data_IF_091609843262
#
_entry.id   IF_091609843262
#
_cell.length_a   1.000
_cell.length_b   1.000
_cell.length_c   1.000
_cell.angle_alpha   90.00
_cell.angle_beta   90.00
_cell.angle_gamma   90.00
#
_symmetry.space_group_name_H-M   'P 1'
#
loop_
_entity.id
_entity.type
_entity.pdbx_description
1 polymer ?
#
# COMPACT_ATOMS: atom_id res chain seq x y z
N UNK A 1 -39.75 -10.87 2.53
CA UNK A 1 -38.80 -9.98 3.62
C UNK A 1 -37.59 -10.03 2.71
N UNK A 2 -37.05 -9.36 2.41
CA UNK A 2 -35.60 -8.58 1.86
C UNK A 2 -34.56 -8.84 2.62
N UNK A 3 -33.75 -9.83 2.03
CA UNK A 3 -32.80 -10.21 3.48
C UNK A 3 -31.68 -8.24 3.02
N UNK A 4 -31.71 -7.60 3.54
CA UNK A 4 -30.89 -6.30 3.84
C UNK A 4 -29.50 -6.72 3.23
N UNK A 5 -28.78 -7.59 1.88
CA UNK A 5 -27.52 -7.61 2.12
C UNK A 5 -26.84 -6.10 2.76
N UNK A 6 -25.79 -6.76 3.83
CA UNK A 6 -25.04 -5.33 3.87
C UNK A 6 -24.11 -4.99 3.11
N UNK A 7 -24.34 -3.91 2.76
CA UNK A 7 -24.00 -3.37 1.80
C UNK A 7 -22.42 -2.93 1.90
N UNK A 8 -21.72 -2.94 3.20
CA UNK A 8 -20.48 -2.68 3.60
C UNK A 8 -19.92 -3.93 3.83
N UNK A 9 -20.26 -5.08 3.00
CA UNK A 9 -19.77 -6.49 3.03
C UNK A 9 -19.45 -6.83 1.20
N UNK A 10 -19.79 -5.78 0.73
CA UNK A 10 -19.40 -5.70 -0.90
C UNK A 10 -19.10 -4.47 -1.10
N UNK A 11 -18.64 -3.69 -0.54
CA UNK A 11 -17.34 -2.76 -0.88
C UNK A 11 -15.81 -3.52 0.50
N UNK A 12 -14.90 -3.01 -1.15
CA UNK A 12 -13.49 -3.74 -0.79
C UNK A 12 -12.97 -2.59 -0.21
N UNK A 13 -11.79 -3.28 0.16
CA UNK A 13 -10.19 -2.66 0.91
C UNK A 13 -9.76 -1.63 0.04
N UNK A 14 -9.68 -2.81 -1.61
CA UNK A 14 -8.80 -1.63 -2.59
C UNK A 14 -10.21 -0.65 -2.70
N UNK A 15 -11.06 -0.78 -2.77
CA UNK A 15 -12.59 0.24 -3.29
C UNK A 15 -12.56 1.27 -2.52
N UNK A 16 -12.08 1.01 -1.30
CA UNK A 16 -12.27 2.58 -0.08
C UNK A 16 -10.63 3.01 -0.31
N UNK A 17 -9.80 2.21 -0.09
CA UNK A 17 -8.23 3.15 -0.36
C UNK A 17 -8.04 3.62 -1.83
N UNK A 18 -8.83 3.00 -3.01
CA UNK A 18 -9.03 4.16 -4.25
C UNK A 18 -9.93 5.50 -4.02
N UNK A 19 -10.94 5.32 -3.15
CA UNK A 19 -11.42 6.49 -3.32
C UNK A 19 -11.20 7.33 -2.42
N UNK A 20 -10.45 6.84 -1.35
CA UNK A 20 -9.43 7.93 -0.53
C UNK A 20 -8.23 8.84 -1.41
N UNK A 21 -7.87 7.76 -2.60
CA UNK A 21 -7.12 8.75 -3.04
C UNK A 21 -7.11 9.34 -4.61
N UNK A 22 -8.48 9.33 -4.73
CA UNK A 22 -9.08 10.07 -5.50
C UNK A 22 -9.67 11.30 -5.11
N UNK A 23 -9.99 11.28 -3.62
CA UNK A 23 -10.51 12.25 -2.45
C UNK A 23 -9.36 13.33 -2.64
N UNK A 24 -8.21 12.74 -2.48
CA UNK A 24 -6.78 13.36 -2.21
C UNK A 24 -6.62 14.01 -3.34
N UNK A 25 -6.47 13.34 -4.54
CA UNK A 25 -6.15 14.08 -6.40
C UNK A 25 -7.10 15.66 -6.11
N UNK A 26 -8.28 15.36 -6.18
CA UNK A 26 -9.56 16.16 -5.92
C UNK A 26 -9.27 17.38 -4.76
N UNK A 27 -8.95 17.05 -3.75
CA UNK A 27 -8.70 18.19 -2.96
C UNK A 27 -7.15 18.54 -3.28
N UNK A 28 -6.50 18.09 -4.00
CA UNK A 28 -4.94 18.59 -4.44
C UNK A 28 -5.62 19.92 -5.87
N UNK A 29 -6.14 19.47 -6.31
CA UNK A 29 -6.71 20.36 -7.47
C UNK A 29 -7.85 21.98 -7.22
N UNK A 30 -7.97 21.73 -5.82
CA UNK A 30 -8.71 23.04 -5.06
C UNK A 30 -7.42 23.52 -4.42
N UNK A 31 -6.49 23.16 -3.71
CA UNK A 31 -5.49 23.73 -2.94
C UNK A 31 -4.63 24.51 -3.81
N UNK A 32 -4.37 25.96 -3.74
CA UNK A 32 -3.01 26.62 -3.94
C UNK A 32 -2.51 26.64 -3.21
N UNK A 33 -2.17 26.52 -1.91
CA UNK A 33 -1.36 26.58 -0.71
C UNK A 33 -1.35 25.12 0.22
N UNK A 34 -0.38 24.63 0.19
CA UNK A 34 -0.06 23.75 0.32
C UNK A 34 -0.66 22.37 0.06
N UNK A 35 -0.52 21.14 -0.64
CA UNK A 35 -1.29 19.70 -0.64
C UNK A 35 -1.59 19.26 0.20
N UNK A 36 -3.27 19.31 0.52
CA UNK A 36 -3.97 18.86 1.55
C UNK A 36 -3.91 17.31 2.03
N UNK A 37 -2.46 17.14 2.84
CA UNK A 37 -2.58 15.54 3.33
C UNK A 37 -2.98 14.40 3.51
N UNK A 38 -2.76 13.16 2.85
CA UNK A 38 -3.40 12.06 2.74
C UNK A 38 -4.59 11.78 4.06
N UNK A 39 -4.15 12.04 5.23
CA UNK A 39 -5.08 12.47 6.03
C UNK A 39 -6.45 12.78 5.99
N UNK A 40 -6.45 14.02 5.02
CA UNK A 40 -7.61 15.01 5.09
C UNK A 40 -8.83 14.05 3.86
N UNK A 41 -8.05 13.59 2.89
CA UNK A 41 -8.77 12.67 1.75
C UNK A 41 -9.37 11.32 2.50
N UNK A 42 -8.74 11.15 3.64
CA UNK A 42 -8.84 9.48 4.54
C UNK A 42 -10.27 10.03 5.53
N UNK A 43 -9.68 11.33 5.80
CA UNK A 43 -11.40 12.00 6.98
C UNK A 43 -12.58 11.82 6.40
N UNK A 44 -12.38 12.37 5.25
CA UNK A 44 -14.23 12.68 4.18
C UNK A 44 -14.54 11.58 3.87
N UNK A 45 -13.34 10.57 3.43
CA UNK A 45 -13.84 8.91 3.15
C UNK A 45 -14.67 7.99 3.86
N UNK A 46 -14.28 8.30 5.23
CA UNK A 46 -14.59 7.51 6.34
C UNK A 46 -15.84 8.10 7.19
N UNK A 47 -15.79 9.36 7.09
CA UNK A 47 -17.34 10.40 7.16
C UNK A 47 -18.16 9.84 6.06
N UNK A 48 -17.93 10.03 5.16
CA UNK A 48 -18.58 9.47 3.87
C UNK A 48 -19.19 7.94 4.31
N UNK A 49 -18.44 6.47 4.37
CA UNK A 49 -18.59 5.45 5.24
C UNK A 49 -19.73 5.08 6.17
N UNK A 50 -19.26 6.10 7.04
CA UNK A 50 -20.14 6.05 8.33
C UNK A 50 -21.28 6.16 8.20
N UNK A 51 -21.43 7.75 7.28
CA UNK A 51 -22.93 8.39 7.34
C UNK A 51 -23.47 7.55 6.40
N UNK A 52 -23.34 6.86 5.13
CA UNK A 52 -23.98 6.68 4.43
C UNK A 52 -24.69 4.98 4.70
N UNK A 53 -26.10 4.94 4.32
CA UNK A 53 -27.05 3.53 4.77
C UNK A 53 -27.31 2.55 3.94
N UNK A 54 -26.37 2.94 2.26
CA UNK A 54 -26.63 2.22 1.36
C UNK A 54 -25.45 2.37 0.34
N UNK A 55 -25.12 1.79 -0.67
CA UNK A 55 -23.71 1.94 -1.24
C UNK A 55 -24.00 2.81 -2.15
N UNK A 56 -25.30 3.49 -2.78
CA UNK A 56 -25.76 4.44 -4.24
C UNK A 56 -25.80 5.66 -2.89
N UNK A 57 -25.74 5.82 -1.64
CA UNK A 57 -25.42 7.14 -0.94
C UNK A 57 -23.86 7.23 -0.53
N UNK A 58 -23.15 5.83 -0.36
CA UNK A 58 -21.93 5.74 -0.13
C UNK A 58 -21.10 6.65 -1.52
N UNK A 59 -21.26 5.74 -2.59
CA UNK A 59 -20.67 6.37 -4.25
C UNK A 59 -21.22 7.91 -4.66
N UNK A 60 -22.22 8.63 -3.90
CA UNK A 60 -22.99 9.69 -4.40
C UNK A 60 -21.91 10.72 -3.05
N UNK A 61 -21.91 10.37 -1.64
CA UNK A 61 -21.67 10.93 -0.73
C UNK A 61 -19.62 11.27 -1.69
N UNK A 62 -18.82 9.92 -1.31
CA UNK A 62 -17.45 10.28 -2.54
C UNK A 62 -17.62 11.17 -3.87
N UNK A 63 -18.50 11.17 -4.92
CA UNK A 63 -18.84 11.67 -6.22
C UNK A 63 -18.68 13.12 -5.23
N UNK A 64 -19.70 13.29 -4.78
CA UNK A 64 -20.17 15.13 -4.04
C UNK A 64 -18.63 15.62 -3.65
N UNK A 65 -17.78 14.93 -3.06
CA UNK A 65 -16.27 15.31 -2.46
C UNK A 65 -15.74 15.93 -3.68
N UNK A 66 -15.46 14.77 -4.50
CA UNK A 66 -14.56 15.03 -6.27
C UNK A 66 -15.27 16.04 -6.92
N UNK A 67 -16.09 16.94 -6.42
CA UNK A 67 -17.04 18.06 -7.62
C UNK A 67 -17.03 19.32 -7.11
N UNK A 68 -16.33 19.10 -5.65
CA UNK A 68 -16.50 20.46 -4.64
C UNK A 68 -15.94 21.84 -5.97
N UNK A 69 -16.35 22.96 -5.61
CA UNK A 69 -15.02 23.97 -6.20
C UNK A 69 -14.80 25.35 -4.96
N UNK A 70 -13.11 25.39 -5.33
CA UNK A 70 -13.09 26.18 -4.57
C UNK A 70 -13.66 27.52 -3.62
N UNK A 71 -13.56 27.96 -2.65
CA UNK A 71 -13.59 29.17 -2.25
C UNK A 71 -12.55 30.42 -2.46
N UNK A 72 -12.71 31.58 -2.70
CA UNK A 72 -11.51 32.48 -2.54
C UNK A 72 -10.90 32.52 -1.50
N UNK A 73 -9.57 33.09 -1.56
CA UNK A 73 -8.22 33.07 -0.52
C UNK A 73 -7.96 34.00 0.33
N UNK A 74 -7.69 33.82 1.56
CA UNK A 74 -6.82 34.65 2.02
C UNK A 74 -5.45 34.31 2.76
N UNK A 75 -4.34 34.92 2.66
CA UNK A 75 -2.68 34.44 2.34
C UNK A 75 -2.38 34.62 4.01
N UNK A 76 -1.28 33.42 4.22
CA UNK A 76 -0.74 33.52 5.79
C UNK A 76 0.78 32.72 4.97
N UNK A 77 2.19 33.48 5.18
CA UNK A 77 3.38 33.61 5.41
C UNK A 77 4.02 31.94 5.40
N UNK A 78 4.77 31.25 4.82
CA UNK A 78 5.75 30.38 5.66
C UNK A 78 6.70 30.68 6.73
N UNK A 79 6.36 29.76 7.68
CA UNK A 79 7.82 29.77 8.49
C UNK A 79 8.11 28.00 8.34
N UNK A 80 9.41 27.73 9.18
CA UNK A 80 9.98 26.76 9.12
C UNK A 80 9.49 25.50 10.16
N UNK A 81 9.37 24.55 9.68
CA UNK A 81 8.68 22.66 10.51
C UNK A 81 9.65 22.88 11.57
N UNK A 82 9.21 23.36 12.94
CA UNK A 82 9.88 22.94 14.00
C UNK A 82 8.28 22.20 14.68
N UNK A 83 8.80 21.21 15.95
CA UNK A 83 7.65 20.50 16.29
C UNK A 83 6.54 21.38 16.75
N UNK A 84 5.78 21.20 16.07
CA UNK A 84 4.46 22.04 16.45
C UNK A 84 3.39 20.86 17.86
N UNK A 85 3.52 21.75 18.29
CA UNK A 85 2.79 21.09 19.58
C UNK A 85 1.08 20.83 19.35
N UNK A 86 0.42 19.89 19.54
CA UNK A 86 -1.12 19.52 18.57
C UNK A 86 -2.28 20.66 19.09
N UNK A 87 -2.87 20.65 18.07
CA UNK A 87 -3.56 21.92 18.03
C UNK A 87 -5.22 21.49 19.10
N UNK A 88 -5.38 20.34 19.22
CA UNK A 88 -6.19 19.57 19.89
C UNK A 88 -5.73 19.00 21.79
N UNK A 89 -6.56 19.01 22.62
CA UNK A 89 -6.24 18.34 23.86
C UNK A 89 -6.35 16.83 23.81
N UNK A 90 -4.98 16.34 23.90
CA UNK A 90 -4.80 14.87 23.47
C UNK A 90 -6.03 13.64 24.41
N UNK A 91 -5.94 12.44 24.09
CA UNK A 91 -6.72 12.08 24.57
C UNK A 91 -6.08 10.79 25.20
N UNK A 92 -6.77 9.87 26.37
CA UNK A 92 -6.20 9.25 26.60
C UNK A 92 -6.53 7.71 26.18
N UNK A 93 -5.57 6.78 25.87
CA UNK A 93 -6.06 5.41 24.65
C UNK A 93 -5.34 4.68 25.44
N UNK A 94 -5.51 3.78 26.46
CA UNK A 94 -5.67 2.66 27.98
C UNK A 94 -4.48 3.57 28.92
N UNK A 95 -3.30 2.94 28.70
CA UNK A 95 -2.15 4.25 29.99
C UNK A 95 -1.71 4.96 29.14
N UNK A 96 -1.97 4.89 27.77
CA UNK A 96 -1.03 5.95 27.61
C UNK A 96 -2.31 7.46 27.30
N UNK A 97 -1.17 8.57 27.38
CA UNK A 97 -1.63 10.02 27.65
C UNK A 97 -1.24 10.88 27.17
N UNK A 98 -2.15 11.96 26.44
CA UNK A 98 -1.56 12.57 25.30
C UNK A 98 -1.76 12.12 23.98
N UNK A 99 -2.54 11.36 23.82
CA UNK A 99 -2.55 10.93 22.37
C UNK A 99 -2.78 11.71 21.01
N UNK A 100 -2.35 11.88 20.05
CA UNK A 100 -2.81 12.94 18.95
C UNK A 100 -3.09 12.31 17.68
N UNK A 101 -4.17 12.09 17.61
CA UNK A 101 -4.30 11.48 15.87
C UNK A 101 -3.39 11.99 14.90
N UNK A 102 -2.82 10.78 14.29
CA UNK A 102 -1.62 11.13 13.44
C UNK A 102 -2.06 10.55 11.80
N UNK A 103 -3.33 9.82 11.61
CA UNK A 103 -3.68 8.93 10.51
C UNK A 103 -4.82 8.02 10.81
N UNK A 104 -5.72 7.51 9.70
CA UNK A 104 -6.56 6.72 10.05
C UNK A 104 -6.35 5.82 8.46
N UNK A 105 -6.86 4.79 8.83
CA UNK A 105 -6.60 3.38 7.93
C UNK A 105 -7.61 2.72 7.81
N UNK A 106 -7.93 1.76 7.26
CA UNK A 106 -9.40 0.90 6.44
C UNK A 106 -10.16 0.56 8.02
N UNK A 107 -9.39 -0.33 8.87
CA UNK A 107 -9.83 -0.76 9.67
C UNK A 107 -9.36 -0.40 11.05
N UNK A 108 -8.82 1.03 10.93
CA UNK A 108 -8.14 1.28 12.30
C UNK A 108 -7.56 2.62 12.14
N UNK A 109 -7.50 3.71 13.61
CA UNK A 109 -7.02 4.97 13.73
C UNK A 109 -5.93 4.81 14.27
N UNK A 110 -4.61 5.70 13.76
CA UNK A 110 -3.38 5.72 14.13
C UNK A 110 -3.34 6.69 15.11
N UNK A 111 -2.79 6.78 16.44
CA UNK A 111 -2.57 7.95 17.70
C UNK A 111 -0.99 7.82 18.17
N UNK A 112 -0.23 9.14 18.00
CA UNK A 112 0.52 9.47 18.46
C UNK A 112 0.72 9.78 20.27
N UNK A 113 1.61 9.19 21.08
CA UNK A 113 1.44 9.60 22.61
C UNK A 113 3.26 9.48 22.38
N UNK A 114 3.85 10.67 23.00
CA UNK A 114 5.63 10.91 22.36
C UNK A 114 6.33 9.98 21.56
N UNK A 115 6.56 9.11 22.07
CA UNK A 115 7.65 7.83 20.96
C UNK A 115 6.85 7.24 21.05
N UNK A 116 5.50 6.71 20.73
CA UNK A 116 4.32 5.62 20.59
C UNK A 116 3.88 5.82 19.75
N UNK A 117 3.33 5.31 18.43
CA UNK A 117 2.36 4.95 17.51
C UNK A 117 1.04 4.30 18.47
N UNK A 118 0.08 4.53 18.33
CA UNK A 118 -1.08 3.12 18.84
C UNK A 118 -2.13 3.26 17.47
N UNK A 119 -2.30 2.19 16.93
CA UNK A 119 -3.17 1.61 15.86
C UNK A 119 -4.24 0.52 16.98
N UNK A 120 -5.04 1.65 16.93
CA UNK A 120 -6.85 1.41 17.87
C UNK A 120 -7.21 1.16 16.49
N UNK A 121 -7.56 -0.39 16.76
CA UNK A 121 -8.66 -1.40 15.99
C UNK A 121 -9.94 -0.12 15.94
N UNK A 122 -10.91 0.46 15.27
CA UNK A 122 -11.98 1.10 15.11
C UNK A 122 -13.50 0.27 14.43
N UNK A 123 -12.73 -0.95 13.55
CA UNK A 123 -13.37 -1.70 12.40
C UNK A 123 -13.22 -3.14 12.94
N UNK A 124 -13.62 -4.05 13.23
CA UNK A 124 -13.98 -5.79 13.05
C UNK A 124 -14.75 -6.22 12.28
N UNK A 125 -15.31 -5.25 11.62
CA UNK A 125 -16.09 -6.26 10.67
C UNK A 125 -15.49 -6.36 9.08
N UNK A 126 -14.60 -5.85 8.99
CA UNK A 126 -13.48 -6.08 7.98
C UNK A 126 -12.84 -7.40 8.14
N UNK A 127 -13.77 -8.25 7.56
CA UNK A 127 -13.25 -9.41 7.99
C UNK A 127 -11.40 -10.01 6.95
N UNK A 128 -11.45 -11.25 6.64
CA UNK A 128 -9.84 -11.69 6.11
C UNK A 128 -10.54 -10.77 4.54
N UNK A 129 -8.92 -10.29 3.99
CA UNK A 129 -7.78 -10.19 4.77
C UNK A 129 -7.21 -9.67 6.11
N UNK A 130 -7.72 -8.82 6.20
CA UNK A 130 -7.25 -7.65 7.45
C UNK A 130 -8.12 -7.95 8.82
N UNK A 131 -7.38 -9.10 8.90
CA UNK A 131 -7.63 -9.91 10.49
C UNK A 131 -6.23 -8.94 11.88
N UNK A 132 -7.18 -7.86 12.50
CA UNK A 132 -5.94 -7.38 13.06
C UNK A 132 -5.52 -8.53 14.83
N UNK A 133 -6.04 -9.37 14.93
CA UNK A 133 -5.21 -10.44 15.75
C UNK A 133 -4.43 -11.02 15.00
N UNK A 134 -4.75 -11.39 14.10
CA UNK A 134 -3.84 -12.29 13.10
C UNK A 134 -2.70 -11.51 12.89
N UNK A 135 -2.66 -10.18 12.45
CA UNK A 135 -1.44 -8.80 12.25
C UNK A 135 -0.98 -8.84 13.83
N UNK A 136 -1.26 -8.69 14.43
CA UNK A 136 -1.02 -9.10 16.18
C UNK A 136 0.21 -10.50 16.26
N UNK A 137 -0.69 -11.20 16.02
CA UNK A 137 0.18 -12.58 15.97
C UNK A 137 1.32 -12.70 15.57
N UNK A 138 1.15 -12.28 13.59
CA UNK A 138 2.45 -12.51 12.96
C UNK A 138 3.21 -11.78 13.25
N UNK A 139 3.24 -9.96 14.16
CA UNK A 139 3.81 -9.41 14.49
C UNK A 139 5.29 -9.67 15.61
N UNK A 140 4.01 -10.84 16.36
CA UNK A 140 4.60 -11.08 17.57
C UNK A 140 6.18 -12.33 17.04
N UNK A 141 6.00 -12.06 16.12
CA UNK A 141 6.76 -13.67 15.44
C UNK A 141 8.53 -12.77 15.19
N UNK A 142 8.14 -11.50 14.79
CA UNK A 142 9.06 -10.57 14.18
C UNK A 142 9.29 -9.79 14.51
N UNK A 143 10.82 -9.48 14.22
CA UNK A 143 11.66 -8.52 14.82
C UNK A 143 12.47 -7.67 13.91
N UNK A 144 13.44 -7.04 13.65
CA UNK A 144 13.88 -5.68 12.77
C UNK A 144 14.65 -6.75 11.64
N UNK A 145 14.32 -6.37 10.48
CA UNK A 145 14.21 -5.24 10.38
C UNK A 145 12.67 -4.91 9.92
N UNK A 146 11.59 -5.60 10.25
CA UNK A 146 10.43 -5.36 10.48
C UNK A 146 9.82 -4.37 11.76
N UNK A 147 8.98 -3.33 11.88
CA UNK A 147 8.61 -2.27 12.74
C UNK A 147 8.25 -3.79 14.22
N UNK A 148 8.65 -3.47 15.16
CA UNK A 148 8.50 -4.20 16.51
C UNK A 148 7.34 -3.42 17.22
N UNK A 149 6.31 -4.81 17.66
CA UNK A 149 5.37 -4.89 18.19
C UNK A 149 5.83 -4.68 19.54
N UNK A 150 5.49 -3.60 20.28
CA UNK A 150 5.63 -3.56 21.57
C UNK A 150 4.57 -4.49 22.93
N UNK A 151 3.56 -4.07 22.52
CA UNK A 151 2.21 -4.27 23.21
C UNK A 151 0.81 -4.38 22.80
N UNK A 152 0.08 -5.10 23.07
CA UNK A 152 -1.15 -5.60 22.48
C UNK A 152 -2.21 -5.07 23.90
N UNK A 153 -3.24 -4.21 23.72
CA UNK A 153 -3.94 -4.17 24.92
C UNK A 153 -5.70 -4.12 24.37
N UNK A 154 -6.46 -3.67 25.46
CA UNK A 154 -8.14 -3.18 24.66
C UNK A 154 -7.79 -1.78 25.72
N UNK A 155 -8.25 -1.25 24.89
CA UNK A 155 -8.33 0.20 25.65
C UNK A 155 -9.47 1.25 26.63
N UNK A 156 -9.97 1.99 27.01
CA UNK A 156 -11.23 2.45 27.85
C UNK A 156 -12.78 2.13 27.08
N UNK A 157 -12.82 2.12 26.36
CA UNK A 157 -14.08 2.08 24.61
C UNK A 157 -13.58 0.18 24.69
N UNK A 158 -12.89 -0.73 25.44
CA UNK A 158 -12.35 -2.01 24.49
C UNK A 158 -12.44 -2.50 23.34
N UNK A 159 -11.77 -1.24 22.45
CA UNK A 159 -10.87 -1.58 20.82
C UNK A 159 -9.99 -2.21 21.71
N UNK A 160 -9.84 -3.15 20.47
CA UNK A 160 -7.91 -3.66 20.22
C UNK A 160 -7.13 -3.04 19.39
N UNK A 161 -6.09 -2.66 20.44
CA UNK A 161 -4.73 -1.60 20.20
C UNK A 161 -3.77 -2.32 20.34
N UNK A 162 -2.77 -1.96 19.23
CA UNK A 162 -1.45 -2.01 18.88
C UNK A 162 -0.82 -1.31 19.01
N UNK A 163 0.20 -1.32 19.97
CA UNK A 163 1.88 -0.17 20.03
C UNK A 163 2.87 -0.68 19.40
N UNK A 164 3.38 1.05 18.47
CA UNK A 164 4.47 0.49 18.61
C UNK A 164 5.50 1.97 18.48
N UNK A 165 6.77 1.66 18.31
CA UNK A 165 7.97 2.80 18.15
C UNK A 165 7.20 3.84 17.05
N UNK A 166 6.75 4.85 17.60
CA UNK A 166 6.66 6.06 16.31
C UNK A 166 7.54 6.15 15.41
N UNK A 167 7.56 6.28 14.10
CA UNK A 167 8.62 6.49 12.94
C UNK A 167 7.58 7.98 12.76
N UNK A 168 9.23 8.40 12.75
CA UNK A 168 8.36 10.44 12.14
C UNK A 168 8.12 10.24 10.19
N UNK A 169 8.62 9.39 9.80
CA UNK A 169 8.70 9.38 8.20
C UNK A 169 8.06 8.22 7.86
N UNK A 170 7.66 7.88 6.31
CA UNK A 170 7.56 6.87 5.54
C UNK A 170 8.43 6.91 4.06
N UNK A 171 8.35 6.55 3.23
CA UNK A 171 8.99 6.07 2.24
C UNK A 171 8.36 7.04 0.94
N UNK A 172 6.45 6.84 1.53
CA UNK A 172 5.56 7.57 0.85
C UNK A 172 6.20 9.46 1.26
N UNK A 173 6.07 9.94 2.48
CA UNK A 173 6.40 11.02 2.70
C UNK A 173 7.55 11.65 1.94
N UNK A 174 8.51 10.86 2.28
CA UNK A 174 10.13 11.59 0.96
C UNK A 174 9.42 11.64 -0.66
N UNK A 175 8.54 10.48 -0.94
CA UNK A 175 8.25 10.55 -2.34
C UNK A 175 7.97 11.67 -2.80
N UNK A 176 6.56 12.65 -1.89
CA UNK A 176 5.91 13.18 -2.02
C UNK A 176 6.92 14.35 -1.81
N UNK A 177 7.90 14.67 -1.62
CA UNK A 177 9.18 15.40 -1.42
C UNK A 177 9.70 16.02 -2.97
N UNK A 178 9.45 14.91 -3.38
CA UNK A 178 10.07 14.78 -5.04
C UNK A 178 11.07 13.85 -5.43
N UNK A 179 12.05 14.35 -5.74
CA UNK A 179 13.46 13.32 -5.99
C UNK A 179 13.93 12.86 -4.90
N UNK A 180 14.20 11.64 -4.97
CA UNK A 180 15.31 11.14 -3.89
C UNK A 180 16.51 10.85 -4.77
N UNK A 181 17.44 11.40 -3.36
CA UNK A 181 18.71 10.91 -4.00
C UNK A 181 19.39 9.18 -4.14
N UNK A 182 20.16 9.14 -5.23
CA UNK A 182 20.23 7.11 -5.35
C UNK A 182 20.91 6.24 -4.24
N UNK A 183 21.26 7.39 -2.98
CA UNK A 183 21.87 6.57 -1.99
C UNK A 183 21.18 6.64 -0.91
N UNK A 184 19.67 7.34 -0.60
CA UNK A 184 18.67 7.08 -0.03
C UNK A 184 18.07 5.93 -0.55
N UNK A 185 17.83 6.06 -1.70
CA UNK A 185 17.05 4.70 -2.89
C UNK A 185 17.55 3.11 -2.45
N UNK A 186 18.77 3.90 -2.79
CA UNK A 186 19.76 2.08 -2.68
C UNK A 186 19.84 2.16 -1.20
N UNK A 187 19.60 2.71 0.01
CA UNK A 187 19.89 2.36 1.54
C UNK A 187 18.17 1.51 1.89
N UNK A 188 17.06 2.53 1.65
CA UNK A 188 15.78 2.30 1.93
C UNK A 188 15.26 0.99 0.87
N UNK A 189 15.94 0.13 -0.13
CA UNK A 189 15.43 -1.04 -1.01
C UNK A 189 16.25 -2.11 -0.34
N UNK A 190 17.54 -1.84 0.05
CA UNK A 190 18.80 -2.39 0.50
C UNK A 190 17.81 -3.23 1.85
N UNK A 191 17.43 -2.13 3.22
CA UNK A 191 16.67 -2.26 4.01
C UNK A 191 15.22 -3.54 4.06
N UNK A 192 14.42 -2.88 2.62
CA UNK A 192 13.22 -3.46 2.78
C UNK A 192 13.46 -4.74 1.83
N UNK A 193 14.54 -4.99 0.92
CA UNK A 193 14.90 -6.37 0.66
C UNK A 193 15.58 -7.20 1.81
N UNK A 194 15.81 -6.75 2.71
CA UNK A 194 16.01 -7.38 4.27
C UNK A 194 14.82 -7.61 4.68
N UNK A 195 14.11 -6.75 4.75
CA UNK A 195 12.92 -7.50 5.77
C UNK A 195 12.23 -8.44 4.58
N UNK A 196 12.44 -8.26 3.52
CA UNK A 196 11.52 -9.32 2.43
C UNK A 196 12.09 -10.78 2.43
N UNK A 197 13.44 -10.65 2.57
CA UNK A 197 14.11 -11.75 2.97
C UNK A 197 13.53 -12.71 4.45
N UNK A 198 13.78 -11.96 5.41
CA UNK A 198 13.33 -12.19 6.46
C UNK A 198 11.93 -12.82 6.62
N UNK A 199 11.08 -12.23 6.40
CA UNK A 199 9.52 -12.68 6.45
C UNK A 199 9.39 -13.66 5.32
N UNK A 200 9.84 -13.83 4.43
CA UNK A 200 9.83 -14.89 3.08
C UNK A 200 10.23 -15.83 3.25
N UNK A 201 11.43 -16.20 4.41
CA UNK A 201 12.48 -17.56 5.15
C UNK A 201 11.10 -18.29 5.97
N UNK A 202 10.02 -17.06 6.41
CA UNK A 202 9.40 -18.01 7.26
C UNK A 202 7.77 -17.80 6.84
N UNK A 203 8.32 -17.85 5.13
CA UNK A 203 6.18 -18.23 4.31
C UNK A 203 5.65 -17.16 4.41
N UNK A 204 5.81 -16.14 4.93
CA UNK A 204 5.35 -14.73 5.41
C UNK A 204 4.96 -13.85 4.06
N UNK A 205 3.69 -14.18 3.80
CA UNK A 205 3.49 -12.55 2.12
C UNK A 205 2.86 -11.63 3.03
N UNK A 206 3.64 -10.55 2.77
CA UNK A 206 2.72 -9.35 3.08
C UNK A 206 1.60 -8.56 2.45
N UNK A 207 1.37 -8.76 1.13
CA UNK A 207 0.81 -8.54 -0.05
C UNK A 207 0.27 -7.05 0.05
N UNK A 208 0.59 -6.38 0.48
CA UNK A 208 0.59 -4.99 0.54
C UNK A 208 1.75 -3.99 0.39
N UNK A 209 2.79 -4.22 -0.01
CA UNK A 209 3.81 -3.73 -0.18
C UNK A 209 3.23 -2.52 -1.00
N UNK A 210 3.90 -1.41 -0.31
CA UNK A 210 4.15 0.40 -1.10
C UNK A 210 4.85 1.37 -0.47
N UNK A 211 5.13 2.19 -0.94
CA UNK A 211 5.75 2.96 -0.34
C UNK A 211 5.44 3.62 1.24
N UNK A 212 3.95 4.02 1.58
CA UNK A 212 3.52 3.97 3.13
C UNK A 212 3.60 3.03 4.40
N UNK A 213 4.40 1.57 3.70
CA UNK A 213 4.26 0.72 4.75
C UNK A 213 5.81 0.87 5.12
N UNK A 214 6.60 1.51 4.27
CA UNK A 214 7.98 1.30 4.52
C UNK A 214 8.15 2.77 5.48
N UNK A 215 8.34 2.40 6.90
CA UNK A 215 8.56 3.50 7.98
C UNK A 215 9.34 3.59 8.42
N UNK A 216 10.22 4.98 8.84
CA UNK A 216 11.60 5.05 8.68
C UNK A 216 11.90 5.94 10.06
N UNK A 217 13.26 5.50 10.55
CA UNK A 217 13.42 6.65 12.00
C UNK A 217 13.96 7.93 11.67
N UNK A 218 14.46 8.20 10.35
CA UNK A 218 15.15 9.48 10.00
C UNK A 218 14.70 9.56 8.56
N UNK A 219 15.07 10.72 7.31
CA UNK A 219 14.57 10.90 5.78
C UNK A 219 15.81 9.72 5.16
N UNK A 220 17.05 9.72 6.18
CA UNK A 220 18.64 8.70 5.72
C UNK A 220 18.20 7.06 6.22
N UNK A 221 17.42 6.80 7.02
CA UNK A 221 16.46 5.42 7.30
C UNK A 221 17.11 5.19 9.21
N UNK A 222 17.42 4.35 9.69
CA UNK A 222 16.81 3.01 8.82
C UNK A 222 14.98 2.86 8.73
N UNK A 223 14.94 2.17 7.55
CA UNK A 223 13.83 1.92 6.97
C UNK A 223 13.05 0.31 8.01
N UNK A 224 11.60 0.34 7.82
CA UNK A 224 11.23 -1.17 8.44
C UNK A 224 9.67 -1.09 7.71
N UNK A 225 9.74 -2.32 7.72
CA UNK A 225 8.76 -3.47 6.95
C UNK A 225 7.17 -3.09 7.72
N UNK A 226 6.50 -2.57 7.81
CA UNK A 226 4.76 -2.20 8.97
C UNK A 226 3.75 -2.57 8.01
N UNK A 227 2.41 -2.74 9.14
CA UNK A 227 1.44 -2.99 8.72
C UNK A 227 1.60 -4.39 7.91
N UNK A 228 1.10 -5.29 8.32
CA UNK A 228 0.83 -6.99 8.25
C UNK A 228 -0.53 -6.94 8.41
N UNK A 229 -1.63 -6.16 8.69
CA UNK A 229 -3.21 -5.99 8.81
C UNK A 229 -3.76 -7.14 7.15
N UNK A 230 -2.77 -7.34 6.60
CA UNK A 230 -3.42 -8.32 4.90
C UNK A 230 -2.44 -9.23 5.28
N UNK A 231 -1.58 -9.32 5.64
CA UNK A 231 -0.39 -10.70 5.86
C UNK A 231 -0.82 -12.13 6.06
N UNK A 232 -0.19 -13.14 4.82
CA UNK A 232 -0.54 -14.13 5.06
C UNK A 232 0.36 -14.97 5.90
N UNK A 233 -0.01 -15.73 6.76
CA UNK A 233 1.27 -16.65 7.06
C UNK A 233 0.55 -18.13 7.01
N UNK A 234 1.50 -19.35 6.90
CA UNK A 234 0.78 -20.35 6.47
C UNK A 234 0.62 -21.48 7.70
N UNK A 235 0.36 -20.71 8.70
CA UNK A 235 0.01 -21.31 9.82
C UNK A 235 -1.30 -20.55 10.63
N UNK A 236 -0.91 -19.26 10.53
CA UNK A 236 -2.52 -18.82 11.02
C UNK A 236 -3.29 -18.39 10.22
N UNK A 237 -2.79 -18.62 8.66
CA UNK A 237 -4.33 -18.13 7.47
C UNK A 237 -4.68 -19.34 7.14
N UNK A 238 -3.91 -20.62 7.69
CA UNK A 238 -4.73 -21.87 6.54
C UNK A 238 -5.87 -22.41 6.66
N UNK A 239 -6.79 -22.25 7.70
CA UNK A 239 -8.17 -21.69 8.57
C UNK A 239 -8.84 -21.27 7.67
N UNK A 240 -8.53 -20.11 7.58
CA UNK A 240 -9.36 -18.93 6.74
C UNK A 240 -9.18 -18.78 5.38
N UNK A 241 -7.98 -19.17 4.91
CA UNK A 241 -7.40 -18.86 3.91
C UNK A 241 -6.05 -19.76 3.04
N UNK A 242 -6.46 -20.89 2.79
CA UNK A 242 -5.75 -21.58 2.75
C UNK A 242 -4.57 -21.55 1.37
N UNK A 243 -3.31 -22.06 1.63
CA UNK A 243 -2.48 -22.08 0.52
C UNK A 243 -2.68 -21.72 -1.39
N UNK A 244 -3.51 -23.00 -1.46
CA UNK A 244 -4.28 -22.93 -2.84
C UNK A 244 -5.36 -21.98 -2.99
N UNK A 245 -6.51 -21.69 -1.85
CA UNK A 245 -7.30 -20.71 -2.08
C UNK A 245 -7.32 -19.42 -1.60
N UNK A 246 -6.16 -18.37 -1.90
CA UNK A 246 -5.86 -17.47 -1.12
C UNK A 246 -7.02 -16.35 -1.66
N UNK A 247 -7.44 -15.48 -0.98
CA UNK A 247 -7.90 -14.16 -1.29
C UNK A 247 -7.61 -13.19 -2.46
N UNK A 248 -7.79 -12.55 -3.36
CA UNK A 248 -7.68 -12.10 -4.76
C UNK A 248 -7.32 -10.82 -4.10
N UNK A 249 -8.34 -9.98 -3.53
CA UNK A 249 -8.25 -8.49 -2.87
C UNK A 249 -7.20 -8.09 -2.24
N UNK A 250 -6.05 -8.17 -2.61
CA UNK A 250 -4.90 -7.94 -1.78
C UNK A 250 -3.85 -7.09 -2.98
N UNK A 251 -3.28 -6.32 -2.36
CA UNK A 251 -2.51 -5.50 -2.99
C UNK A 251 -2.88 -4.23 -3.14
N UNK A 252 -2.34 -3.12 -3.34
CA UNK A 252 -2.73 -1.11 -3.55
C UNK A 252 -2.56 -1.15 -5.36
N UNK A 253 -3.99 -0.84 -5.55
CA UNK A 253 -3.52 -0.25 -6.99
C UNK A 253 -2.65 -0.54 -8.17
N UNK A 254 -1.82 0.39 -8.42
CA UNK A 254 -0.36 0.51 -8.98
C UNK A 254 0.21 -1.03 -8.74
N UNK A 255 0.56 -1.27 -7.30
CA UNK A 255 1.48 -2.12 -6.91
C UNK A 255 1.04 -3.69 -7.25
N UNK A 256 -0.42 -3.67 -7.23
CA UNK A 256 -0.93 -5.65 -7.36
C UNK A 256 -0.31 -5.75 -8.74
N UNK A 257 -0.17 -6.99 -8.55
CA UNK A 257 0.62 -8.50 -9.22
C UNK A 257 -0.12 -8.65 -10.32
N UNK A 258 0.39 -8.88 -11.43
CA UNK A 258 -0.68 -9.45 -12.51
C UNK A 258 -1.41 -10.90 -11.81
N UNK A 259 -0.43 -12.23 -11.62
CA UNK A 259 -1.35 -13.15 -11.25
C UNK A 259 -2.60 -12.82 -10.14
N UNK A 260 -2.34 -11.82 -9.37
CA UNK A 260 -3.59 -11.77 -8.74
C UNK A 260 -4.72 -11.09 -9.13
N UNK A 261 -4.79 -10.10 -9.56
CA UNK A 261 -5.30 -9.64 -11.11
C UNK A 261 -5.90 -10.76 -11.99
N UNK A 262 -5.22 -11.81 -12.35
CA UNK A 262 -5.94 -12.76 -13.17
C UNK A 262 -6.34 -14.25 -12.25
N UNK A 263 -6.25 -13.48 -11.28
CA UNK A 263 -6.99 -14.90 -10.27
C UNK A 263 -6.10 -16.25 -9.41
N UNK A 264 -5.47 -15.93 -9.90
CA UNK A 264 -4.06 -17.30 -9.39
C UNK A 264 -4.59 -17.17 -8.14
N UNK A 265 -5.21 -17.58 -7.25
CA UNK A 265 -5.33 -18.42 -5.68
C UNK A 265 -3.88 -18.50 -4.87
N UNK A 266 -3.02 -19.59 -5.62
CA UNK A 266 -2.10 -19.92 -5.50
C UNK A 266 -0.87 -18.81 -5.61
N UNK A 267 -0.65 -17.57 -5.26
CA UNK A 267 0.28 -16.91 -5.57
C UNK A 267 1.17 -16.56 -4.34
N UNK A 268 2.45 -16.65 -4.41
CA UNK A 268 3.28 -16.78 -3.28
C UNK A 268 4.10 -15.32 -2.95
N UNK A 269 5.29 -15.44 -2.07
CA UNK A 269 6.11 -14.21 -1.65
C UNK A 269 6.20 -13.29 -3.43
N UNK A 270 6.18 -14.17 -4.37
CA UNK A 270 6.63 -13.15 -5.80
C UNK A 270 5.96 -11.86 -5.94
N UNK A 271 4.81 -12.14 -5.11
CA UNK A 271 3.88 -10.50 -5.35
C UNK A 271 4.19 -9.19 -4.78
N UNK A 272 5.08 -9.72 -3.68
CA UNK A 272 5.97 -8.79 -3.09
C UNK A 272 6.87 -8.25 -3.54
N UNK A 273 7.48 -8.63 -4.26
CA UNK A 273 8.72 -8.67 -5.20
C UNK A 273 8.38 -8.24 -6.51
N UNK A 274 7.27 -8.05 -7.19
CA UNK A 274 6.15 -7.70 -7.76
C UNK A 274 6.20 -5.83 -7.90
N UNK A 275 5.38 -6.00 -6.29
CA UNK A 275 5.33 -4.72 -6.01
C UNK A 275 6.38 -3.56 -5.17
N UNK A 276 7.12 -4.68 -4.35
CA UNK A 276 8.60 -3.49 -4.82
C UNK A 276 9.18 -3.60 -5.79
N UNK A 277 9.17 -3.91 -6.87
CA UNK A 277 9.64 -3.93 -8.42
C UNK A 277 9.02 -2.77 -8.96
N UNK A 278 8.00 -2.18 -9.07
CA UNK A 278 6.77 -1.45 -8.93
C UNK A 278 7.17 0.55 -8.37
N UNK A 279 7.15 -0.16 -7.11
CA UNK A 279 7.89 0.71 -6.26
C UNK A 279 9.11 1.37 -6.14
N UNK A 280 9.99 0.88 -6.56
CA UNK A 280 11.67 1.02 -7.07
C UNK A 280 11.26 2.08 -8.24
N UNK A 281 10.64 1.56 -9.45
CA UNK A 281 10.34 2.12 -10.67
C UNK A 281 10.01 3.77 -9.96
N UNK A 282 8.96 3.45 -9.79
CA UNK A 282 8.66 5.03 -8.86
C UNK A 282 9.45 6.24 -8.18
N UNK A 283 10.11 5.30 -7.46
CA UNK A 283 11.06 5.79 -6.44
C UNK A 283 12.27 6.78 -7.08
N UNK A 284 12.51 6.18 -8.42
CA UNK A 284 14.14 5.91 -9.86
C UNK A 284 14.09 7.30 -10.52
N UNK A 285 12.90 7.77 -10.41
CA UNK A 285 12.28 9.34 -11.50
C UNK A 285 12.65 10.49 -11.18
N UNK A 286 12.82 11.01 -12.17
CA UNK A 286 13.19 12.41 -11.65
C UNK A 286 12.13 13.16 -11.26
N UNK A 287 10.96 12.73 -11.80
CA UNK A 287 9.51 12.92 -10.93
C UNK A 287 8.81 11.74 -10.49
N UNK A 288 8.39 11.56 -9.18
CA UNK A 288 8.07 10.30 -8.76
C UNK A 288 6.59 9.97 -9.69
N UNK A 289 6.45 8.64 -10.08
CA UNK A 289 5.12 8.78 -10.66
C UNK A 289 5.06 7.12 -10.77
N UNK A 290 3.87 6.95 -10.29
CA UNK A 290 3.76 5.22 -9.97
C UNK A 290 4.18 4.72 -11.90
N UNK A 291 4.75 3.45 -11.65
CA UNK A 291 4.76 2.02 -12.78
C UNK A 291 3.46 2.12 -13.44
N UNK A 292 2.47 1.60 -12.89
CA UNK A 292 1.07 1.30 -13.64
C UNK A 292 0.36 2.38 -12.95
N UNK A 293 -0.38 2.83 -14.58
CA UNK A 293 -1.90 3.58 -13.70
C UNK A 293 -2.84 2.81 -13.32
N UNK A 294 -3.46 2.91 -12.18
CA UNK A 294 -4.55 2.46 -11.94
C UNK A 294 -5.83 3.46 -11.73
N UNK A 295 -7.17 3.16 -12.08
CA UNK A 295 -8.12 4.35 -12.10
C UNK A 295 -8.90 4.23 -11.02
N UNK A 296 -9.53 5.47 -10.52
CA UNK A 296 -10.59 5.59 -9.21
C UNK A 296 -11.12 3.97 -9.54
N UNK A 297 -11.86 3.54 -8.67
CA UNK A 297 -12.67 2.74 -8.40
C UNK A 297 -14.31 2.70 -8.48
N UNK A 298 -14.62 4.05 -8.67
CA UNK A 298 -15.66 4.67 -8.96
C UNK A 298 -16.43 4.71 -10.43
N UNK A 299 -14.99 4.31 -11.35
CA UNK A 299 -15.20 3.63 -12.72
C UNK A 299 -15.68 2.04 -12.91
N UNK A 300 -16.37 1.50 -13.13
CA UNK A 300 -16.34 0.18 -14.16
C UNK A 300 -15.18 -0.31 -14.74
N UNK A 301 -14.52 -0.90 -14.32
CA UNK A 301 -13.64 -1.64 -14.71
C UNK A 301 -12.20 -1.10 -14.36
N UNK A 302 -11.67 -1.03 -12.90
CA UNK A 302 -10.67 -0.41 -12.75
C UNK A 302 -9.38 -1.27 -12.35
N UNK A 303 -9.89 -2.80 -12.08
CA UNK A 303 -9.12 -3.81 -12.30
C UNK A 303 -8.53 -3.97 -14.01
N UNK A 304 -9.57 -3.66 -14.63
CA UNK A 304 -9.33 -4.01 -16.01
C UNK A 304 -8.23 -2.58 -16.90
N UNK A 305 -8.56 -1.62 -16.45
CA UNK A 305 -7.38 -0.58 -16.63
C UNK A 305 -6.04 -0.78 -16.02
N UNK A 306 -5.90 -1.40 -15.06
CA UNK A 306 -4.52 -1.69 -14.51
C UNK A 306 -3.91 -3.00 -15.08
N UNK A 307 -4.58 -4.19 -15.62
CA UNK A 307 -4.41 -4.98 -16.48
C UNK A 307 -3.88 -3.94 -17.73
N UNK A 308 -4.74 -3.37 -18.41
CA UNK A 308 -4.62 -2.45 -19.53
C UNK A 308 -3.22 -2.05 -19.26
N UNK A 309 -2.85 -1.59 -18.47
CA UNK A 309 -2.12 -0.33 -17.97
C UNK A 309 -0.48 -0.83 -17.75
N UNK A 310 -0.64 -1.94 -17.67
CA UNK A 310 0.31 -3.03 -17.41
C UNK A 310 1.03 -3.70 -18.92
N UNK A 311 0.05 -3.81 -19.26
CA UNK A 311 0.04 -4.57 -21.03
C UNK A 311 0.54 -3.35 -21.81
N UNK A 312 0.26 -2.28 -21.53
CA UNK A 312 0.60 -1.18 -22.88
C UNK A 312 2.39 -0.49 -22.04
N UNK A 313 2.55 -1.01 -20.65
CA UNK A 313 3.76 -0.64 -20.41
C UNK A 313 4.78 -2.05 -20.91
N UNK A 314 4.70 -3.11 -20.49
CA UNK A 314 5.40 -4.23 -20.23
C UNK A 314 5.27 -5.32 -21.51
N UNK A 315 4.13 -5.16 -21.98
CA UNK A 315 3.50 -6.31 -23.13
C UNK A 315 2.42 -6.84 -23.25
N UNK A 316 1.74 -7.28 -23.44
CA UNK A 316 0.99 -8.38 -23.34
C UNK A 316 1.81 -9.71 -22.98
N UNK A 317 1.48 -10.34 -22.26
CA UNK A 317 1.74 -11.44 -21.75
C UNK A 317 1.50 -12.87 -22.80
N UNK A 318 2.30 -13.64 -23.21
CA UNK A 318 2.30 -14.61 -24.14
C UNK A 318 2.67 -16.27 -23.67
N UNK A 319 2.30 -17.49 -24.10
CA UNK A 319 2.71 -18.54 -23.17
C UNK A 319 4.17 -18.83 -22.73
N UNK A 320 4.93 -18.47 -23.70
CA UNK A 320 6.27 -17.98 -23.25
C UNK A 320 6.54 -17.09 -21.86
N UNK A 321 6.44 -15.82 -22.01
CA UNK A 321 6.55 -14.94 -21.61
C UNK A 321 5.83 -15.58 -19.59
N UNK A 322 4.44 -15.96 -19.98
CA UNK A 322 3.73 -16.57 -18.36
C UNK A 322 3.26 -17.70 -18.93
N UNK A 323 4.19 -19.31 -18.70
CA UNK A 323 4.03 -20.28 -18.70
C UNK A 323 2.82 -20.81 -17.61
N UNK A 324 3.01 -20.10 -16.62
CA UNK A 324 1.84 -20.46 -15.49
C UNK A 324 0.34 -19.99 -15.85
N UNK A 325 0.25 -18.96 -16.12
CA UNK A 325 -1.24 -18.28 -16.15
C UNK A 325 -1.92 -19.37 -17.26
N UNK A 326 -1.55 -20.24 -18.04
CA UNK A 326 -2.44 -21.53 -18.25
C UNK A 326 -3.29 -21.74 -18.26
N UNK A 327 -3.24 -21.94 -16.76
CA UNK A 327 -3.78 -22.84 -15.73
C UNK A 327 -4.74 -21.99 -14.93
N UNK A 328 -4.64 -20.29 -15.34
CA UNK A 328 -5.41 -19.22 -14.60
C UNK A 328 -7.06 -19.69 -15.28
N UNK A 329 -7.90 -19.39 -14.16
CA UNK A 329 -9.30 -19.82 -14.95
C UNK A 329 -9.52 -18.88 -15.92
N UNK A 330 -8.84 -17.56 -16.03
CA UNK A 330 -9.24 -16.67 -17.37
C UNK A 330 -7.53 -16.48 -17.86
N UNK A 331 -7.36 -16.91 -18.67
CA UNK A 331 -5.85 -17.08 -19.43
C UNK A 331 -5.90 -15.90 -19.94
N UNK A 332 -4.72 -15.06 -19.93
CA UNK A 332 -4.76 -14.01 -20.77
C UNK A 332 -4.40 -14.01 -21.95
N UNK A 333 -4.30 -15.09 -22.62
CA UNK A 333 -3.73 -15.02 -23.91
C UNK A 333 -4.54 -14.81 -25.01
N UNK A 334 -6.01 -14.90 -24.99
CA UNK A 334 -6.92 -14.82 -25.58
C UNK A 334 -7.70 -12.97 -25.63
N UNK A 335 -7.12 -11.89 -25.46
CA UNK A 335 -7.62 -10.76 -25.40
C UNK A 335 -7.07 -10.39 -26.84
N UNK A 336 -8.36 -9.79 -27.58
CA UNK A 336 -8.62 -9.07 -28.70
C UNK A 336 -7.43 -7.81 -29.10
N UNK A 337 -6.66 -7.37 -28.10
CA UNK A 337 -6.00 -6.28 -28.49
C UNK A 337 -4.26 -6.82 -27.82
N UNK A 338 -3.46 -7.03 -28.40
CA UNK A 338 -1.87 -7.60 -27.90
C UNK A 338 -1.29 -6.12 -28.05
N UNK A 339 -0.81 -6.02 -27.00
CA UNK A 339 0.45 -4.51 -27.34
C UNK A 339 1.50 -4.89 -27.15
N UNK A 340 2.37 -4.41 -27.81
CA UNK A 340 3.93 -4.94 -27.96
C UNK A 340 4.76 -3.84 -26.94
N UNK A 341 5.54 -4.79 -26.09
CA UNK A 341 6.56 -4.45 -24.93
C UNK A 341 7.40 -3.07 -25.18
N UNK A 342 7.78 -2.10 -24.47
CA UNK A 342 8.62 -1.51 -24.80
C UNK A 342 9.70 -1.58 -23.93
N UNK A 343 11.09 -1.59 -24.47
CA UNK A 343 12.54 -1.46 -23.57
C UNK A 343 12.15 -1.08 -22.38
N UNK A 344 12.91 -1.57 -21.68
CA UNK A 344 13.11 -0.77 -20.36
C UNK A 344 13.92 0.29 -20.16
N UNK A 345 14.70 0.56 -21.32
CA UNK A 345 15.36 1.93 -21.89
C UNK A 345 13.83 3.22 -21.97
N UNK A 346 13.40 2.39 -22.99
CA UNK A 346 12.15 3.26 -23.21
C UNK A 346 10.96 3.45 -22.29
N UNK A 347 10.69 2.60 -20.97
CA UNK A 347 9.84 2.88 -19.69
C UNK A 347 10.52 3.87 -19.24
N UNK A 348 11.95 3.59 -18.57
CA UNK A 348 12.47 4.39 -17.53
C UNK A 348 13.79 5.20 -18.44
N UNK A 349 13.66 5.95 -19.23
CA UNK A 349 14.89 6.50 -19.67
C UNK A 349 15.67 7.41 -18.60
N UNK A 350 15.21 7.59 -17.42
CA UNK A 350 15.90 8.27 -16.83
C UNK A 350 16.43 8.07 -15.89
N UNK A 351 16.53 6.55 -15.85
CA UNK A 351 16.90 5.42 -14.18
C UNK A 351 18.34 4.99 -15.03
N UNK A 352 19.23 4.68 -13.76
CA UNK A 352 20.27 4.17 -13.71
C UNK A 352 20.05 3.23 -14.38
N UNK A 353 20.98 2.33 -15.45
CA UNK A 353 21.33 0.99 -15.72
C UNK A 353 20.94 0.17 -14.84
N UNK A 354 21.59 0.12 -13.70
CA UNK A 354 21.73 -1.04 -12.93
C UNK A 354 20.60 -1.13 -11.82
N UNK A 355 19.92 0.12 -11.14
CA UNK A 355 18.21 0.39 -11.08
C UNK A 355 17.10 -0.50 -12.34
N UNK A 356 17.50 0.34 -13.35
CA UNK A 356 16.45 -0.39 -14.22
C UNK A 356 16.88 -2.21 -14.94
N UNK A 357 17.84 -2.17 -14.51
CA UNK A 357 17.67 -4.05 -14.51
C UNK A 357 17.39 -4.67 -13.50
N UNK A 358 17.55 -4.33 -11.89
CA UNK A 358 16.77 -4.52 -10.83
C UNK A 358 15.05 -4.68 -10.78
N UNK A 359 14.87 -3.33 -11.57
CA UNK A 359 13.01 -3.23 -11.81
C UNK A 359 12.86 -4.20 -13.15
N UNK A 360 13.74 -4.87 -13.92
CA UNK A 360 13.04 -5.65 -15.05
C UNK A 360 13.24 -6.91 -14.58
N UNK A 361 14.11 -7.55 -13.45
CA UNK A 361 14.45 -8.19 -12.99
C UNK A 361 13.11 -9.01 -11.82
N UNK A 362 12.30 -7.82 -10.90
CA UNK A 362 11.02 -7.74 -10.21
C UNK A 362 9.82 -7.58 -11.21
N UNK A 363 10.01 -6.96 -12.14
CA UNK A 363 8.30 -6.44 -12.69
C UNK A 363 8.39 -7.51 -14.41
N UNK A 364 8.36 -8.44 -13.86
CA UNK A 364 8.28 -10.10 -14.86
C UNK A 364 6.77 -11.14 -14.48
N UNK A 365 6.24 -11.32 -15.62
CA UNK A 365 5.07 -11.80 -15.51
C UNK A 365 5.28 -13.21 -14.58
N UNK A 366 6.32 -14.18 -15.38
CA UNK A 366 6.27 -15.50 -14.74
C UNK A 366 7.03 -15.54 -13.13
N UNK A 367 5.77 -15.79 -12.39
CA UNK A 367 6.76 -15.68 -10.96
C UNK A 367 8.11 -17.08 -11.20
N UNK A 368 8.11 -17.73 -11.35
CA UNK A 368 9.41 -18.42 -11.43
C UNK A 368 10.71 -17.99 -11.49
N UNK A 369 10.23 -16.78 -12.57
CA UNK A 369 11.43 -15.93 -13.29
C UNK A 369 12.05 -14.71 -12.39
N UNK A 370 11.03 -14.56 -11.59
CA UNK A 370 10.88 -13.10 -10.85
C UNK A 370 12.26 -13.06 -10.27
N UNK A 371 13.09 -12.27 -9.46
CA UNK A 371 13.59 -12.22 -8.88
C UNK A 371 13.21 -12.23 -7.40
N UNK A 372 14.17 -13.23 -6.39
CA UNK A 372 13.64 -13.61 -5.00
C UNK A 372 14.25 -11.96 -4.07
N UNK A 373 14.05 -11.61 -3.33
CA UNK A 373 14.79 -10.66 -2.42
C UNK A 373 16.23 -10.80 -2.08
N UNK A 374 16.73 -12.00 -1.44
CA UNK A 374 17.95 -12.35 -2.05
C UNK A 374 18.70 -12.54 -3.52
N UNK A 375 18.15 -12.64 -4.12
CA UNK A 375 18.97 -12.08 -5.48
C UNK A 375 18.65 -10.74 -6.04
N UNK A 376 17.64 -9.95 -5.54
CA UNK A 376 17.96 -8.85 -5.51
C UNK A 376 18.78 -8.00 -4.83
N UNK A 377 19.41 -8.22 -3.68
CA UNK A 377 20.46 -7.90 -3.16
C UNK A 377 21.71 -7.81 -3.73
N UNK A 378 21.76 -8.63 -4.51
CA UNK A 378 23.09 -9.13 -5.75
C UNK A 378 23.22 -8.29 -6.64
N UNK A 379 22.41 -7.51 -6.85
CA UNK A 379 21.84 -6.51 -8.08
C UNK A 379 23.61 -5.50 -7.74
N UNK A 380 23.78 -5.15 -8.93
CA UNK A 380 24.92 -3.65 -8.58
C UNK A 380 24.23 -2.56 -8.51
N UNK A 381 23.32 -2.39 -7.99
CA UNK A 381 22.68 -0.80 -7.33
C UNK A 381 22.35 -1.54 -5.62
N UNK A 382 22.51 -2.36 -5.43
CA UNK A 382 22.39 -3.08 -4.30
C UNK A 382 23.41 -3.12 -3.32
N UNK A 383 24.42 -3.38 -4.23
CA UNK A 383 26.07 -3.97 -3.43
C UNK A 383 26.76 -2.21 -2.77
N UNK A 384 27.02 -2.93 -1.58
CA UNK A 384 27.59 -1.29 -1.30
C UNK A 384 28.89 -1.51 -1.62
N UNK A 385 29.08 -0.47 -2.34
CA UNK A 385 30.33 0.02 -2.42
C UNK A 385 31.60 0.38 -1.87
#
# INVERSE_FOLDING_TARGET
MTSNSDWRASLSSSERYDNIQAIKEALDRLSDTDPPSQKNAFALENEAYKASTSRAEYDEACRGLLEQKAPVSSEAQLAPVEQVAPESPGIAIGHYQNCHYVASGLTAEVYRSSTVALKVIVDTSVGEPHNPYREAKILKLLERPCIPLLETFRDQEQRFTLAFPFMPWSLADLVEQGRLPRSRIQKHFTDLFNALVYIHEKGIIHRDIKPSVLLLESPDGPAYLSDFGSAWHPELSVYTEPPNDKILDVGTGPYRAPEALFGDKSYGPEIDMWAAGAMLAECCRETPRELFESRPTHEDGNQLGLILSIFKTIGSPTRESWPEAVNFKTPPFEMYRVFEGRSWDDILPDIDEDFRELVAALVIYSKGKRATASQALKFRCMLQG
#
